data_IF_629445229871
#
_entry.id   IF_629445229871
#
_cell.length_a   1.000
_cell.length_b   1.000
_cell.length_c   1.000
_cell.angle_alpha   90.00
_cell.angle_beta   90.00
_cell.angle_gamma   90.00
#
_symmetry.space_group_name_H-M   'P 1'
#
loop_
_entity.id
_entity.type
_entity.pdbx_description
1 polymer ?
#
# COMPACT_ATOMS: atom_id res chain seq x y z
N UNK A 1 12.85 1.18 -16.54
CA UNK A 1 11.32 0.42 -16.41
C UNK A 1 10.32 1.26 -15.65
N UNK A 2 10.35 1.47 -14.19
CA UNK A 2 9.55 1.70 -13.65
C UNK A 2 8.89 3.24 -13.91
N UNK A 3 9.95 3.72 -13.79
CA UNK A 3 10.07 5.33 -13.99
C UNK A 3 9.53 5.65 -14.98
N UNK A 4 9.99 5.37 -16.52
CA UNK A 4 10.14 5.68 -17.65
C UNK A 4 8.52 5.38 -18.25
N UNK A 5 8.09 4.34 -17.79
CA UNK A 5 6.39 3.76 -17.57
C UNK A 5 5.75 4.60 -17.33
N UNK A 6 6.01 5.20 -15.94
CA UNK A 6 4.97 6.39 -15.14
C UNK A 6 5.08 7.59 -15.55
N UNK A 7 6.10 8.18 -16.06
CA UNK A 7 6.47 9.02 -16.56
C UNK A 7 5.56 9.22 -19.00
N UNK A 8 5.54 8.01 -18.99
CA UNK A 8 4.56 7.83 -20.51
C UNK A 8 3.11 8.05 -20.31
N UNK A 9 2.71 7.89 -18.89
CA UNK A 9 1.62 8.19 -18.56
C UNK A 9 1.38 9.04 -18.03
N UNK A 10 2.29 10.52 -17.81
CA UNK A 10 2.14 11.99 -17.31
C UNK A 10 2.19 11.92 -15.83
N UNK A 11 2.74 10.45 -15.03
CA UNK A 11 2.87 10.78 -13.57
C UNK A 11 4.01 11.92 -13.39
N UNK A 12 4.30 12.73 -12.58
CA UNK A 12 5.36 13.39 -12.13
C UNK A 12 5.67 12.77 -10.88
N UNK A 13 7.21 13.13 -10.66
CA UNK A 13 7.86 12.69 -9.78
C UNK A 13 8.08 13.80 -8.50
N UNK A 14 7.59 13.45 -7.70
CA UNK A 14 7.74 13.98 -6.28
C UNK A 14 8.81 13.54 -5.50
N UNK A 15 9.33 15.19 -4.73
CA UNK A 15 10.14 14.36 -3.32
C UNK A 15 9.74 14.92 -2.12
N UNK A 16 9.35 14.29 -1.49
CA UNK A 16 8.39 14.33 -0.03
C UNK A 16 9.44 14.17 1.10
N UNK A 17 9.67 14.90 2.30
CA UNK A 17 9.82 15.15 3.14
C UNK A 17 9.93 13.60 3.85
N UNK A 18 11.35 13.27 4.40
CA UNK A 18 11.35 12.20 5.20
C UNK A 18 11.73 12.58 6.84
N UNK A 19 11.58 13.76 7.21
CA UNK A 19 11.31 14.17 8.67
C UNK A 19 9.81 14.32 9.35
N UNK A 20 9.15 14.49 9.96
CA UNK A 20 8.05 14.62 10.33
C UNK A 20 8.02 15.06 11.71
N UNK A 21 7.17 16.27 12.32
CA UNK A 21 6.93 16.59 13.19
C UNK A 21 5.86 15.62 14.53
N UNK A 22 5.52 14.26 14.03
CA UNK A 22 4.85 12.98 14.29
C UNK A 22 4.74 11.78 13.53
N UNK A 23 4.14 10.87 14.15
CA UNK A 23 3.84 9.81 13.45
C UNK A 23 2.89 10.05 12.28
N UNK A 24 2.99 8.85 11.41
CA UNK A 24 2.21 9.36 9.98
C UNK A 24 1.13 8.33 10.84
N UNK A 25 1.61 7.00 11.17
CA UNK A 25 0.60 5.67 11.40
C UNK A 25 0.49 5.27 12.76
N UNK A 26 -0.44 5.24 13.05
CA UNK A 26 -0.54 4.79 14.84
C UNK A 26 -0.50 3.37 14.53
N UNK A 27 0.65 2.89 15.71
CA UNK A 27 0.82 1.73 16.06
C UNK A 27 2.13 1.17 15.51
N UNK A 28 2.59 1.65 14.97
CA UNK A 28 3.99 1.41 13.99
C UNK A 28 5.32 1.95 14.78
N UNK A 29 6.29 0.77 14.91
CA UNK A 29 7.74 1.64 15.53
C UNK A 29 8.39 2.62 14.79
N UNK A 30 8.09 4.17 15.61
CA UNK A 30 9.40 5.04 15.08
C UNK A 30 10.19 5.34 15.25
N UNK A 31 11.36 5.72 14.65
CA UNK A 31 12.37 5.89 14.70
C UNK A 31 12.12 7.61 15.11
N UNK A 32 12.64 7.99 16.35
CA UNK A 32 12.58 9.17 16.74
C UNK A 32 13.55 10.25 17.02
N UNK A 33 14.08 11.57 16.70
CA UNK A 33 15.35 12.23 16.80
C UNK A 33 15.35 13.58 17.39
N UNK A 34 15.73 14.63 17.96
CA UNK A 34 16.04 15.72 18.17
C UNK A 34 16.14 16.31 16.79
N UNK A 35 15.39 17.68 16.01
CA UNK A 35 16.04 18.33 14.70
C UNK A 35 15.65 19.57 15.38
N UNK A 36 16.65 20.46 15.49
CA UNK A 36 16.68 21.90 16.01
C UNK A 36 16.76 22.11 17.62
N UNK A 37 16.24 21.02 18.30
CA UNK A 37 15.35 21.21 19.48
C UNK A 37 13.94 21.09 19.42
N UNK A 38 13.31 20.34 18.67
CA UNK A 38 11.99 19.71 18.55
C UNK A 38 11.84 18.57 17.71
N UNK A 39 10.99 17.86 18.90
CA UNK A 39 10.99 16.08 18.58
C UNK A 39 10.70 15.93 17.11
N UNK A 40 11.46 15.51 16.35
CA UNK A 40 10.79 15.00 15.29
C UNK A 40 11.13 13.46 14.86
N UNK A 41 10.30 12.46 13.94
CA UNK A 41 10.57 11.18 13.28
C UNK A 41 10.46 11.37 11.81
N UNK A 42 11.39 9.84 11.34
CA UNK A 42 11.47 9.49 10.44
C UNK A 42 10.26 9.22 9.56
N UNK A 43 9.43 9.44 8.57
CA UNK A 43 8.53 9.04 7.99
C UNK A 43 8.65 7.39 7.53
N UNK A 44 7.64 7.15 8.02
CA UNK A 44 7.36 5.50 7.99
C UNK A 44 6.73 4.72 6.00
N UNK A 45 6.41 5.82 5.94
CA UNK A 45 5.56 5.77 4.61
C UNK A 45 5.62 6.73 4.03
N UNK A 46 5.76 7.44 2.42
CA UNK A 46 5.00 8.44 2.10
C UNK A 46 3.53 8.91 1.79
N UNK A 47 2.78 8.16 2.17
CA UNK A 47 1.29 7.71 1.48
C UNK A 47 0.87 9.00 1.95
N UNK A 48 0.56 9.93 3.07
CA UNK A 48 0.23 11.25 3.61
C UNK A 48 0.43 12.39 2.74
N UNK A 49 1.56 12.49 2.09
CA UNK A 49 2.05 13.37 1.25
C UNK A 49 1.74 13.00 -0.18
N UNK A 50 1.58 11.61 -0.88
CA UNK A 50 1.31 11.13 -1.86
C UNK A 50 -0.34 11.79 -2.14
N UNK A 51 -1.38 11.41 -1.15
CA UNK A 51 -2.51 11.86 -0.82
C UNK A 51 -2.69 13.52 -0.87
N UNK A 52 -1.84 14.28 -0.30
CA UNK A 52 -1.92 16.10 -0.44
C UNK A 52 -1.51 16.50 -2.25
N UNK A 53 -0.60 15.55 -2.66
CA UNK A 53 -0.40 15.80 -3.97
C UNK A 53 -1.12 15.79 -5.12
N UNK A 54 -2.03 14.28 -4.66
CA UNK A 54 -3.50 13.91 -5.53
C UNK A 54 -4.59 14.86 -5.66
N UNK A 55 -4.82 15.59 -4.47
CA UNK A 55 -5.58 16.54 -3.75
C UNK A 55 -5.48 18.17 -5.01
N UNK A 56 -4.62 18.07 -4.62
CA UNK A 56 -3.73 19.56 -5.07
C UNK A 56 -3.20 19.51 -6.58
N UNK A 57 -2.88 18.41 -7.78
CA UNK A 57 -2.45 17.82 -8.62
C UNK A 57 -3.06 17.07 -9.77
N UNK A 58 -2.74 16.79 -10.73
CA UNK A 58 -3.30 16.15 -11.81
C UNK A 58 -2.87 14.96 -11.74
N UNK A 59 -2.65 13.99 -10.83
CA UNK A 59 -2.03 12.71 -10.40
C UNK A 59 -3.01 12.00 -10.03
N UNK A 60 -4.08 11.68 -11.04
CA UNK A 60 -5.30 10.80 -10.65
C UNK A 60 -5.80 9.26 -11.46
N UNK A 61 -4.61 9.13 -12.21
CA UNK A 61 -4.54 7.72 -13.20
C UNK A 61 -4.54 6.68 -12.35
N UNK A 62 -4.93 5.49 -12.62
CA UNK A 62 -4.97 4.37 -12.23
C UNK A 62 -3.82 3.23 -13.16
N UNK A 63 -3.48 2.62 -12.72
CA UNK A 63 -2.71 1.59 -14.10
C UNK A 63 -3.54 0.60 -14.03
N UNK A 64 -3.28 0.71 -15.34
CA UNK A 64 -4.42 -0.78 -16.64
C UNK A 64 -3.64 -2.09 -16.52
N UNK A 65 -4.64 -3.16 -16.51
CA UNK A 65 -4.69 -4.79 -16.48
C UNK A 65 -3.73 -5.44 -15.22
N UNK A 66 -3.98 -5.18 -14.16
CA UNK A 66 -3.29 -6.44 -13.17
C UNK A 66 -4.93 -7.48 -12.71
N UNK A 67 -4.70 -8.94 -12.98
CA UNK A 67 -5.64 -9.42 -12.44
C UNK A 67 -5.79 -8.76 -10.80
N UNK A 68 -7.43 -8.43 -10.65
CA UNK A 68 -8.47 -8.01 -10.25
C UNK A 68 -9.32 -8.98 -9.16
N UNK A 69 -8.76 -9.43 -8.19
CA UNK A 69 -9.83 -9.99 -7.50
C UNK A 69 -10.09 -9.21 -6.38
N UNK A 70 -11.73 -9.38 -6.35
CA UNK A 70 -12.19 -8.66 -5.05
C UNK A 70 -11.98 -9.54 -3.72
N UNK A 71 -12.19 -9.37 -2.60
CA UNK A 71 -11.91 -9.98 -0.94
C UNK A 71 -13.05 -11.05 -1.17
N UNK A 72 -14.57 -11.22 -1.83
CA UNK A 72 -15.30 -11.84 -1.75
C UNK A 72 -14.97 -13.02 -2.60
N UNK A 73 -14.18 -13.19 -3.62
CA UNK A 73 -13.81 -13.89 -4.53
C UNK A 73 -13.08 -14.91 -4.25
N UNK A 74 -11.87 -13.52 -3.48
CA UNK A 74 -10.77 -14.52 -2.72
C UNK A 74 -11.18 -15.53 -1.76
N UNK A 75 -11.85 -14.75 -0.79
CA UNK A 75 -12.29 -15.41 0.23
C UNK A 75 -13.33 -17.11 -0.51
N UNK A 76 -13.77 -16.62 -1.36
CA UNK A 76 -14.41 -18.06 -1.95
C UNK A 76 -13.42 -19.12 -2.59
N UNK A 77 -12.39 -19.16 -3.17
CA UNK A 77 -11.10 -19.17 -3.48
C UNK A 77 -10.60 -20.30 -2.87
N UNK A 78 -10.75 -19.72 -1.64
CA UNK A 78 -9.95 -20.73 0.05
C UNK A 78 -11.15 -21.35 0.11
N UNK A 79 -12.13 -20.90 0.34
CA UNK A 79 -13.46 -21.99 0.92
C UNK A 79 -13.48 -23.02 0.42
N UNK A 80 -13.39 -22.94 -1.12
CA UNK A 80 -13.51 -24.08 -1.79
C UNK A 80 -12.33 -25.03 -1.96
N UNK A 81 -10.91 -24.71 -1.29
CA UNK A 81 -9.83 -24.92 -1.34
C UNK A 81 -10.10 -26.38 0.16
N UNK A 82 -10.74 -25.57 1.21
CA UNK A 82 -11.24 -26.48 2.01
C UNK A 82 -10.52 -25.61 3.19
N UNK A 83 -10.59 -24.46 3.16
CA UNK A 83 -9.67 -23.19 4.22
C UNK A 83 -11.01 -22.27 5.26
N UNK A 84 -11.10 -22.56 6.35
CA UNK A 84 -12.31 -21.43 6.84
C UNK A 84 -11.35 -20.46 6.92
N UNK A 85 -11.89 -19.37 6.52
CA UNK A 85 -12.08 -17.96 6.54
C UNK A 85 -13.17 -16.95 7.04
N UNK A 86 -12.85 -16.04 7.93
CA UNK A 86 -13.84 -15.25 8.67
C UNK A 86 -13.97 -14.56 7.65
N UNK A 87 -15.69 -14.23 6.81
CA UNK A 87 -15.82 -13.02 5.80
C UNK A 87 -15.43 -11.81 6.06
N UNK A 88 -15.19 -11.41 7.37
CA UNK A 88 -14.83 -10.16 8.06
C UNK A 88 -13.33 -9.88 8.51
N UNK A 89 -12.57 -10.75 8.52
CA UNK A 89 -11.53 -11.25 9.41
C UNK A 89 -10.54 -10.74 8.22
N UNK A 90 -9.47 -10.84 8.82
CA UNK A 90 -7.73 -10.27 8.01
C UNK A 90 -7.45 -11.95 7.59
N UNK A 91 -6.75 -11.99 6.17
CA UNK A 91 -6.06 -12.82 5.67
C UNK A 91 -4.68 -13.01 6.51
N UNK A 92 -4.75 -14.09 7.01
CA UNK A 92 -3.03 -14.56 7.71
C UNK A 92 -2.78 -14.85 6.67
N UNK A 93 -0.87 -14.47 7.17
CA UNK A 93 0.03 -15.04 5.94
C UNK A 93 -0.09 -16.41 5.27
N UNK A 94 -0.35 -17.50 5.94
CA UNK A 94 -1.01 -18.94 4.93
C UNK A 94 -1.69 -18.99 4.20
N UNK A 95 -2.88 -17.58 4.49
CA UNK A 95 -4.01 -18.05 3.62
C UNK A 95 -3.25 -16.53 2.25
N UNK A 96 -2.84 -15.71 2.74
CA UNK A 96 -2.36 -15.02 1.44
C UNK A 96 -1.86 -15.76 0.90
N UNK A 97 -0.74 -16.46 1.10
CA UNK A 97 0.21 -17.71 0.50
C UNK A 97 -0.67 -18.88 -0.49
N UNK A 98 -1.30 -19.08 0.28
CA UNK A 98 -2.53 -20.66 -0.82
C UNK A 98 -3.08 -19.73 -1.42
N UNK A 99 -3.79 -18.10 -1.31
CA UNK A 99 -4.39 -17.72 -2.31
C UNK A 99 -3.60 -17.71 -3.83
N UNK A 100 -2.37 -16.93 -3.14
CA UNK A 100 -1.67 -17.05 -4.50
C UNK A 100 -1.15 -17.94 -5.29
N UNK A 101 -0.94 -19.04 -4.43
CA UNK A 101 -0.82 -20.40 -5.15
C UNK A 101 -1.94 -21.01 -6.21
N UNK A 102 -3.55 -20.84 -5.34
CA UNK A 102 -4.48 -21.00 -6.34
C UNK A 102 -4.78 -20.09 -7.45
N UNK A 103 -4.30 -19.03 -7.65
CA UNK A 103 -4.61 -17.89 -8.62
C UNK A 103 -3.49 -17.79 -9.47
N UNK A 104 -2.51 -18.52 -9.47
CA UNK A 104 -1.30 -18.89 -10.25
C UNK A 104 -1.59 -20.26 -11.00
N UNK A 105 -2.44 -21.36 -10.78
CA UNK A 105 -2.67 -22.63 -11.12
C UNK A 105 -4.20 -22.20 -12.07
N UNK A 106 -4.88 -21.25 -11.86
CA UNK A 106 -5.83 -21.03 -12.85
C UNK A 106 -5.72 -20.13 -13.96
#
# INVERSE_FOLDING_TARGET
>A
VFRENLLSKDFVNIHTPKLLAGSSEGGSAVFRLEYQGQPACLAQSPQLHKQMTIYNGPCGRFLEKTLRLTFEEGVQILKEAGVEIDPLGDLNTESQRKLGQLVLEK
#
